data_IF_966027541210
#
_entry.id   IF_966027541210
#
_cell.length_a   1.000
_cell.length_b   1.000
_cell.length_c   1.000
_cell.angle_alpha   90.00
_cell.angle_beta   90.00
_cell.angle_gamma   90.00
#
_symmetry.space_group_name_H-M   'P 1'
#
loop_
_entity.id
_entity.type
_entity.pdbx_description
1 polymer ?
#
# COMPACT_ATOMS: atom_id res chain seq x y z
N UNK A 1 27.94 50.02 -15.26
CA UNK A 1 27.11 49.08 -15.95
C UNK A 1 27.35 47.64 -16.98
N UNK A 2 27.44 46.47 -16.32
CA UNK A 2 27.30 45.51 -17.03
C UNK A 2 27.74 44.70 -15.82
N UNK A 3 26.69 44.15 -14.57
CA UNK A 3 27.31 42.76 -14.10
C UNK A 3 25.50 42.38 -13.53
N UNK A 4 24.86 42.17 -14.76
CA UNK A 4 23.92 42.10 -13.73
C UNK A 4 23.37 40.89 -15.26
N UNK A 5 24.33 39.51 -15.24
CA UNK A 5 23.00 38.53 -16.51
C UNK A 5 24.20 37.48 -16.20
N UNK A 6 23.78 36.83 -15.53
CA UNK A 6 24.15 35.42 -15.60
C UNK A 6 24.23 34.64 -14.13
N UNK A 7 22.87 34.66 -14.03
CA UNK A 7 21.94 33.69 -13.71
C UNK A 7 22.37 32.75 -13.86
N UNK A 8 23.19 32.05 -14.21
CA UNK A 8 23.28 30.20 -14.56
C UNK A 8 22.25 29.82 -13.99
N UNK A 9 21.26 29.27 -14.92
CA UNK A 9 20.42 28.26 -14.58
C UNK A 9 21.29 27.32 -14.30
N UNK A 10 21.41 26.71 -12.60
CA UNK A 10 21.81 25.09 -12.19
C UNK A 10 20.49 24.46 -13.19
N UNK A 11 20.80 23.29 -13.61
CA UNK A 11 20.20 22.15 -13.92
C UNK A 11 19.88 21.97 -12.50
N UNK A 12 18.09 21.97 -12.62
CA UNK A 12 17.97 20.92 -10.92
C UNK A 12 18.46 19.26 -11.02
N UNK A 13 19.24 19.14 -10.29
CA UNK A 13 20.37 18.18 -10.33
C UNK A 13 18.87 17.21 -9.92
N UNK A 14 18.65 16.03 -10.84
CA UNK A 14 17.67 15.12 -10.21
C UNK A 14 18.45 14.12 -8.35
N UNK A 15 18.18 14.67 -7.55
CA UNK A 15 18.19 14.26 -6.25
C UNK A 15 17.00 12.99 -6.00
N UNK A 16 17.06 12.03 -6.75
CA UNK A 16 15.65 10.83 -6.61
C UNK A 16 15.64 10.53 -5.13
N UNK A 17 16.50 10.80 -4.39
CA UNK A 17 16.22 10.52 -2.56
C UNK A 17 16.02 11.58 -1.89
N UNK A 18 15.43 12.91 -2.84
CA UNK A 18 14.82 14.02 -2.26
C UNK A 18 13.84 13.43 -0.83
N UNK A 19 14.14 14.18 0.43
CA UNK A 19 13.22 13.79 1.13
C UNK A 19 13.05 12.49 1.93
N UNK A 20 13.63 11.67 1.19
CA UNK A 20 13.71 9.46 1.49
C UNK A 20 14.76 9.84 2.80
N UNK A 21 15.51 10.34 2.58
CA UNK A 21 17.12 9.78 3.43
C UNK A 21 17.12 10.76 5.14
N UNK A 22 17.01 10.01 5.85
CA UNK A 22 17.06 9.88 7.06
C UNK A 22 18.26 9.39 8.37
N UNK A 23 18.87 10.39 9.16
CA UNK A 23 20.00 10.06 9.90
C UNK A 23 19.28 8.96 10.93
N UNK A 24 20.09 8.00 10.73
CA UNK A 24 19.40 6.86 11.77
C UNK A 24 19.67 6.62 13.22
N UNK A 25 20.46 7.33 13.52
CA UNK A 25 20.83 7.65 15.02
C UNK A 25 20.14 9.33 15.22
N UNK A 26 19.67 10.22 15.02
CA UNK A 26 18.92 11.44 15.39
C UNK A 26 17.49 11.58 14.72
N UNK A 27 17.40 10.64 13.51
CA UNK A 27 16.07 10.81 12.89
C UNK A 27 15.80 12.23 12.16
N UNK A 28 16.67 13.21 11.99
CA UNK A 28 16.47 13.92 11.19
C UNK A 28 17.10 14.02 9.28
N UNK A 29 16.54 14.65 8.77
CA UNK A 29 16.63 14.38 7.03
C UNK A 29 18.20 15.01 6.92
N UNK A 30 18.71 14.23 6.10
CA UNK A 30 20.32 13.94 5.62
C UNK A 30 19.99 15.40 5.08
N UNK A 31 21.23 16.58 5.16
CA UNK A 31 21.44 17.04 3.84
C UNK A 31 22.39 16.23 2.71
N UNK A 32 22.16 17.05 1.51
CA UNK A 32 23.33 16.98 0.09
C UNK A 32 24.00 17.73 0.13
N UNK A 33 25.16 17.09 -0.39
CA UNK A 33 26.54 18.18 -0.96
C UNK A 33 26.99 17.98 -2.04
N UNK A 34 27.40 18.41 -3.01
CA UNK A 34 28.33 17.98 -4.06
C UNK A 34 29.23 19.03 -3.95
N UNK A 35 30.15 17.79 -4.13
CA UNK A 35 32.04 18.35 -4.30
C UNK A 35 32.17 18.28 -5.57
N UNK A 36 33.73 18.47 -5.71
CA UNK A 36 34.06 18.83 -6.89
C UNK A 36 33.89 17.58 -8.22
N UNK A 37 34.02 17.75 -8.96
CA UNK A 37 33.48 16.66 -10.17
C UNK A 37 32.41 16.37 -10.32
N UNK A 38 31.29 17.44 -9.42
CA UNK A 38 29.66 16.44 -9.56
C UNK A 38 29.59 16.47 -8.62
N UNK A 39 30.40 14.85 -7.54
CA UNK A 39 29.82 14.39 -6.64
C UNK A 39 29.37 14.59 -5.36
N UNK A 40 28.25 13.79 -5.30
CA UNK A 40 27.22 13.67 -4.29
C UNK A 40 27.34 13.17 -3.46
N UNK A 41 27.24 13.97 -2.00
CA UNK A 41 26.70 13.23 -0.69
C UNK A 41 25.87 13.53 0.48
N UNK A 42 25.75 12.42 0.78
CA UNK A 42 24.54 13.22 1.69
C UNK A 42 25.73 12.66 3.40
N UNK A 43 25.16 13.83 4.02
CA UNK A 43 25.33 13.96 5.55
C UNK A 43 24.57 14.12 6.86
N UNK A 44 25.24 13.98 7.79
CA UNK A 44 23.90 14.25 8.86
C UNK A 44 23.64 16.17 9.37
N UNK A 45 22.76 16.62 9.09
CA UNK A 45 22.28 18.15 9.07
C UNK A 45 23.07 18.48 10.28
N UNK A 46 22.43 17.98 11.51
CA UNK A 46 22.85 17.86 13.01
C UNK A 46 24.01 17.56 13.69
N UNK A 47 24.84 16.79 12.99
CA UNK A 47 26.31 16.34 13.13
C UNK A 47 26.90 17.60 12.81
N UNK A 48 26.45 17.96 11.59
CA UNK A 48 26.93 19.54 10.72
C UNK A 48 26.73 20.91 11.48
N UNK A 49 25.38 21.18 12.31
CA UNK A 49 25.23 22.07 13.24
C UNK A 49 25.58 21.90 14.90
N UNK A 50 25.68 20.80 15.12
CA UNK A 50 25.70 20.48 16.73
C UNK A 50 26.85 20.24 16.74
N UNK A 51 27.80 19.54 16.06
CA UNK A 51 28.85 18.78 16.27
C UNK A 51 28.56 17.25 17.02
N UNK A 52 29.33 16.83 17.60
CA UNK A 52 29.42 15.67 18.61
C UNK A 52 28.70 15.94 19.72
N UNK A 53 28.00 16.96 20.09
CA UNK A 53 26.89 17.14 20.58
C UNK A 53 25.71 17.26 20.22
N UNK A 54 25.45 16.99 19.38
CA UNK A 54 23.92 17.07 17.98
C UNK A 54 23.96 15.16 17.59
N UNK A 55 25.17 15.04 17.27
CA UNK A 55 25.16 13.47 16.73
C UNK A 55 26.44 12.63 16.43
N UNK A 56 26.29 11.15 15.96
CA UNK A 56 27.76 11.36 15.08
C UNK A 56 28.10 11.46 13.61
N UNK A 57 29.28 11.66 13.44
CA UNK A 57 29.33 11.76 12.15
C UNK A 57 29.38 10.69 10.80
N UNK A 58 28.66 11.33 9.87
CA UNK A 58 28.06 10.44 9.20
C UNK A 58 27.76 11.18 7.65
N UNK A 59 28.74 10.29 6.67
CA UNK A 59 28.70 10.79 5.39
C UNK A 59 28.67 9.77 4.64
N UNK A 60 28.05 9.34 3.12
CA UNK A 60 27.82 8.58 2.04
C UNK A 60 27.99 8.96 0.86
N UNK A 61 28.34 8.33 0.03
CA UNK A 61 28.26 9.12 -1.06
C UNK A 61 27.23 8.49 -1.64
N UNK A 62 26.32 9.17 -2.62
CA UNK A 62 25.38 8.88 -3.67
C UNK A 62 25.64 7.90 -4.23
N UNK A 63 26.73 7.41 -5.22
CA UNK A 63 27.11 6.39 -5.89
C UNK A 63 26.65 4.84 -4.62
N UNK A 64 27.06 5.13 -3.95
CA UNK A 64 27.12 4.24 -2.73
C UNK A 64 26.03 3.64 -2.49
N UNK A 65 25.17 4.33 -1.65
CA UNK A 65 23.77 4.58 -1.45
C UNK A 65 22.89 4.05 -2.45
N UNK A 66 22.77 4.47 -3.56
CA UNK A 66 22.16 4.54 -4.65
C UNK A 66 22.32 2.31 -4.86
N UNK A 67 23.25 2.58 -5.04
CA UNK A 67 23.94 0.95 -5.45
C UNK A 67 23.25 0.09 -4.27
N UNK A 68 23.63 0.37 -3.29
CA UNK A 68 22.90 -0.58 -1.73
C UNK A 68 21.21 -0.41 -1.74
N UNK A 69 20.58 0.62 -2.22
CA UNK A 69 19.20 0.82 -2.46
C UNK A 69 19.21 0.22 -3.59
N UNK A 70 19.27 0.10 -4.62
CA UNK A 70 19.06 -1.21 -5.72
C UNK A 70 19.17 -2.31 -5.33
N UNK A 71 20.52 -2.80 -4.78
CA UNK A 71 20.34 -4.21 -3.97
C UNK A 71 18.96 -4.48 -3.12
N UNK A 72 18.92 -3.40 -2.06
CA UNK A 72 17.73 -3.94 -1.17
C UNK A 72 16.69 -4.02 -2.01
N UNK A 73 16.56 -3.00 -3.05
CA UNK A 73 14.87 -3.60 -3.66
C UNK A 73 14.73 -4.63 -4.32
N UNK A 74 15.88 -5.10 -5.51
CA UNK A 74 16.06 -6.49 -5.84
C UNK A 74 15.76 -7.33 -5.06
N UNK A 75 16.45 -7.49 -4.01
CA UNK A 75 16.08 -8.77 -2.96
C UNK A 75 14.66 -8.78 -2.43
N UNK A 76 14.22 -7.49 -1.70
CA UNK A 76 12.98 -7.55 -1.47
C UNK A 76 11.59 -8.08 -2.48
N UNK A 77 11.28 -7.32 -3.88
CA UNK A 77 11.25 -7.64 -5.13
C UNK A 77 11.17 -9.40 -4.98
N UNK A 78 12.30 -9.33 -5.52
CA UNK A 78 12.49 -11.16 -5.45
C UNK A 78 11.97 -12.16 -4.79
N UNK A 79 11.89 -11.74 -3.19
CA UNK A 79 11.46 -12.09 -2.12
C UNK A 79 9.20 -11.97 -2.18
N UNK A 80 9.28 -11.41 -2.43
CA UNK A 80 7.67 -10.96 -2.64
C UNK A 80 7.38 -11.63 -3.80
N UNK A 81 8.19 -12.04 -4.73
CA UNK A 81 7.60 -12.81 -6.22
C UNK A 81 7.94 -14.28 -5.53
N UNK A 82 8.83 -14.57 -5.56
CA UNK A 82 8.87 -16.22 -5.03
C UNK A 82 7.72 -16.49 -4.41
N UNK A 83 7.55 -15.33 -2.72
CA UNK A 83 6.33 -15.97 -2.10
C UNK A 83 5.14 -16.01 -2.97
N UNK A 84 5.02 -15.13 -3.63
CA UNK A 84 3.56 -15.02 -4.24
C UNK A 84 3.52 -16.10 -5.12
N UNK A 85 4.05 -16.57 -5.80
CA UNK A 85 4.16 -17.68 -6.83
C UNK A 85 4.20 -18.69 -6.02
N UNK A 86 5.21 -19.03 -5.13
CA UNK A 86 4.71 -20.06 -4.41
C UNK A 86 3.18 -20.61 -3.58
N UNK A 87 2.72 -19.36 -3.12
CA UNK A 87 1.42 -19.33 -2.78
C UNK A 87 0.27 -19.38 -4.16
N UNK A 88 0.46 -19.16 -4.80
CA UNK A 88 -0.12 -18.94 -5.69
C UNK A 88 -0.59 -20.50 -6.83
N UNK A 89 1.17 -20.85 -7.10
CA UNK A 89 0.95 -22.52 -7.26
C UNK A 89 0.53 -23.64 -6.48
N UNK A 90 0.30 -23.39 -4.92
CA UNK A 90 0.12 -24.39 -4.40
C UNK A 90 -1.68 -24.06 -3.07
N UNK A 91 -1.65 -23.51 -3.66
CA UNK A 91 -3.71 -22.83 -3.32
C UNK A 91 -4.27 -23.13 -4.07
N UNK A 92 -4.37 -23.69 -5.51
CA UNK A 92 -5.51 -23.90 -6.86
C UNK A 92 -5.82 -22.37 -7.15
N UNK A 93 -5.29 -21.52 -7.43
CA UNK A 93 -5.75 -20.25 -7.63
C UNK A 93 -7.42 -20.18 -8.35
N UNK A 94 -7.64 -21.41 -8.78
CA UNK A 94 -9.20 -21.62 -9.10
C UNK A 94 -9.97 -21.67 -8.11
N UNK A 95 -9.48 -22.41 -7.01
CA UNK A 95 -10.84 -22.77 -5.85
C UNK A 95 -10.94 -21.03 -5.15
N UNK A 96 -10.11 -20.19 -5.08
CA UNK A 96 -10.06 -19.24 -4.04
C UNK A 96 -10.53 -18.06 -5.37
N UNK A 97 -10.63 -18.15 -6.67
CA UNK A 97 -11.28 -17.29 -7.40
C UNK A 97 -12.46 -16.91 -7.48
N UNK A 98 -13.03 -18.90 -7.16
CA UNK A 98 -14.16 -18.99 -7.37
C UNK A 98 -15.02 -18.79 -6.34
N UNK A 99 -14.24 -18.79 -5.24
CA UNK A 99 -15.43 -18.70 -4.32
C UNK A 99 -15.30 -16.85 -3.56
N UNK A 100 -13.91 -16.42 -4.15
CA UNK A 100 -14.36 -14.76 -4.02
C UNK A 100 -15.37 -14.51 -5.57
N UNK A 101 -15.57 -15.02 -6.70
CA UNK A 101 -16.71 -14.54 -7.71
C UNK A 101 -18.02 -14.82 -7.04
N UNK A 102 -17.92 -16.24 -6.09
CA UNK A 102 -19.69 -16.42 -5.52
C UNK A 102 -19.72 -15.74 -4.15
N UNK A 103 -18.74 -15.12 -3.80
CA UNK A 103 -18.95 -14.17 -2.56
C UNK A 103 -19.23 -12.61 -3.25
N UNK A 104 -18.67 -12.51 -4.04
CA UNK A 104 -19.49 -11.03 -4.94
C UNK A 104 -20.49 -11.05 -5.94
N UNK A 105 -21.05 -12.03 -6.20
CA UNK A 105 -22.36 -12.27 -6.79
C UNK A 105 -23.33 -12.31 -5.64
N UNK A 106 -23.34 -13.02 -4.41
CA UNK A 106 -23.97 -12.94 -3.23
C UNK A 106 -24.18 -11.58 -2.87
N UNK A 107 -22.98 -10.78 -2.92
CA UNK A 107 -23.12 -9.36 -2.03
C UNK A 107 -24.08 -8.82 -2.93
N UNK A 108 -23.90 -8.55 -4.81
CA UNK A 108 -24.50 -8.18 -5.41
C UNK A 108 -26.23 -8.84 -5.65
N UNK A 109 -26.18 -9.66 -5.08
CA UNK A 109 -27.58 -10.25 -5.17
C UNK A 109 -28.65 -9.58 -4.00
N UNK A 110 -28.04 -9.63 -2.79
CA UNK A 110 -28.02 -8.94 -1.44
C UNK A 110 -28.61 -7.29 -1.56
N UNK A 111 -27.70 -6.83 -1.99
CA UNK A 111 -27.66 -5.05 -2.56
C UNK A 111 -29.39 -5.08 -3.59
N UNK A 112 -29.07 -5.80 -4.62
CA UNK A 112 -30.76 -5.99 -5.45
C UNK A 112 -31.68 -5.95 -4.75
N UNK A 113 -31.62 -6.85 -3.47
CA UNK A 113 -32.87 -7.57 -2.82
C UNK A 113 -33.37 -6.12 -2.01
N UNK A 114 -32.14 -5.41 -1.38
CA UNK A 114 -32.27 -4.59 -0.53
C UNK A 114 -33.43 -3.24 -1.72
N UNK A 115 -32.82 -2.90 -2.75
CA UNK A 115 -33.23 -1.93 -3.44
C UNK A 115 -34.92 -2.31 -3.66
N UNK A 116 -35.25 -4.18 -3.89
CA UNK A 116 -36.16 -4.30 -4.41
C UNK A 116 -37.59 -4.10 -3.14
N UNK A 117 -36.54 -4.65 -1.48
CA UNK A 117 -37.39 -3.97 -0.32
C UNK A 117 -37.99 -2.50 0.03
N UNK A 118 -36.86 -1.84 -0.46
CA UNK A 118 -37.07 -0.39 -0.19
C UNK A 118 -38.31 0.01 -1.10
N UNK A 119 -38.20 -0.36 -2.50
CA UNK A 119 -39.15 -0.10 -3.74
C UNK A 119 -40.70 -0.53 -3.10
N UNK A 120 -41.02 -1.77 -2.48
CA UNK A 120 -42.30 -2.10 -1.82
C UNK A 120 -42.66 -1.58 -0.47
N UNK A 121 -41.41 -1.24 0.05
CA UNK A 121 -42.21 -0.45 1.02
C UNK A 121 -42.69 1.05 0.59
N UNK A 122 -42.20 2.00 -0.19
CA UNK A 122 -42.32 2.68 -0.68
C UNK A 122 -43.75 2.34 -1.23
N UNK A 123 -43.86 1.54 -2.26
CA UNK A 123 -45.01 1.23 -2.73
C UNK A 123 -46.35 1.17 -1.66
N UNK A 124 -46.02 0.52 -0.83
CA UNK A 124 -47.15 0.18 -0.09
C UNK A 124 -47.66 1.68 0.86
N UNK A 125 -46.42 2.44 1.04
CA UNK A 125 -47.01 3.70 1.42
C UNK A 125 -48.03 4.47 0.28
N UNK A 126 -47.58 4.36 -0.45
CA UNK A 126 -48.67 5.15 -2.19
C UNK A 126 -50.02 4.61 -2.13
N UNK A 127 -49.52 2.91 -1.75
CA UNK A 127 -51.24 2.60 -1.53
C UNK A 127 -51.74 2.52 -0.56
N UNK A 128 -51.48 3.01 0.83
CA UNK A 128 -52.21 3.49 1.96
C UNK A 128 -52.76 4.62 1.88
N UNK A 129 -52.02 5.56 1.12
CA UNK A 129 -52.19 7.02 0.73
C UNK A 129 -53.30 6.95 0.04
N UNK A 130 -53.36 6.17 -1.21
CA UNK A 130 -54.45 6.20 -2.04
C UNK A 130 -55.99 5.09 -1.28
N UNK A 131 -55.94 4.83 -0.42
CA UNK A 131 -56.83 4.13 0.42
C UNK A 131 -56.99 2.26 -0.07
N UNK A 132 -56.04 2.02 -0.27
CA UNK A 132 -56.14 0.56 -1.21
C UNK A 132 -55.79 -0.26 0.18
N UNK A 133 -55.26 -0.10 0.90
CA UNK A 133 -54.38 -0.37 2.22
C UNK A 133 -54.95 0.20 3.67
N UNK A 134 -55.53 -0.24 4.35
CA UNK A 134 -55.62 -0.09 5.77
C UNK A 134 -54.50 0.32 6.60
N UNK A 135 -54.81 1.39 7.55
CA UNK A 135 -53.95 1.41 8.47
C UNK A 135 -53.16 0.28 9.20
N UNK A 136 -53.91 -1.11 9.40
CA UNK A 136 -53.33 -1.69 9.75
C UNK A 136 -52.36 -2.68 9.10
N UNK A 137 -53.05 -2.93 7.99
CA UNK A 137 -51.82 -3.48 6.94
C UNK A 137 -51.13 -3.13 6.06
N UNK A 138 -50.94 -1.63 6.43
CA UNK A 138 -49.22 -0.68 6.40
C UNK A 138 -48.62 -0.91 6.98
N UNK A 139 -49.14 -0.86 8.27
CA UNK A 139 -48.05 -1.26 9.67
C UNK A 139 -47.66 -2.29 9.31
N UNK A 140 -48.15 -3.71 9.33
CA UNK A 140 -48.06 -4.94 9.20
C UNK A 140 -46.42 -5.45 7.99
N UNK A 141 -47.05 -4.42 6.79
CA UNK A 141 -45.93 -5.13 5.69
C UNK A 141 -44.80 -3.90 5.59
N UNK A 142 -45.17 -2.86 6.42
CA UNK A 142 -44.15 -1.88 7.13
C UNK A 142 -43.05 -2.46 7.95
N UNK A 143 -43.61 -3.36 8.37
CA UNK A 143 -42.49 -4.64 9.78
C UNK A 143 -41.95 -5.56 9.07
N UNK A 144 -42.57 -5.82 8.19
CA UNK A 144 -42.31 -7.16 7.71
C UNK A 144 -41.33 -6.45 6.83
N UNK A 145 -41.13 -5.82 6.01
CA UNK A 145 -39.93 -5.06 5.15
C UNK A 145 -39.28 -4.39 5.75
N UNK A 146 -38.92 -4.16 6.76
CA UNK A 146 -38.35 -2.81 7.68
C UNK A 146 -37.21 -4.66 8.37
N UNK A 147 -38.23 -5.30 8.56
CA UNK A 147 -37.38 -6.77 9.38
C UNK A 147 -36.85 -7.58 8.12
N UNK A 148 -37.02 -7.57 6.91
CA UNK A 148 -36.55 -8.03 5.94
C UNK A 148 -35.06 -7.38 5.40
N UNK A 149 -35.47 -5.88 5.56
CA UNK A 149 -34.34 -4.91 5.01
C UNK A 149 -32.90 -5.13 6.23
N UNK A 150 -33.45 -5.58 7.11
CA UNK A 150 -32.52 -5.81 8.64
C UNK A 150 -31.61 -7.02 8.92
N UNK A 151 -32.16 -7.73 8.13
CA UNK A 151 -31.94 -9.18 8.41
C UNK A 151 -30.69 -9.46 6.70
N UNK A 152 -31.23 -8.42 5.67
CA UNK A 152 -30.36 -8.78 4.45
C UNK A 152 -28.94 -8.10 4.87
N UNK A 153 -29.36 -6.94 5.63
CA UNK A 153 -28.12 -6.00 5.31
C UNK A 153 -26.97 -6.66 6.30
N UNK A 154 -27.63 -7.41 6.75
CA UNK A 154 -26.70 -7.69 8.55
C UNK A 154 -26.23 -9.06 7.31
N UNK A 155 -26.78 -10.03 6.79
CA UNK A 155 -26.04 -11.03 6.22
C UNK A 155 -24.99 -10.20 5.07
N UNK A 156 -25.64 -9.35 3.93
CA UNK A 156 -24.60 -8.82 3.62
C UNK A 156 -23.71 -8.24 4.06
N UNK A 157 -23.50 -7.41 4.98
CA UNK A 157 -22.09 -6.94 6.15
C UNK A 157 -20.74 -8.33 6.51
N UNK A 158 -21.82 -9.12 6.66
CA UNK A 158 -20.83 -10.45 7.10
C UNK A 158 -20.10 -11.08 5.99
N UNK A 159 -20.99 -10.83 4.73
CA UNK A 159 -20.28 -11.72 3.31
C UNK A 159 -19.36 -10.65 3.04
N UNK A 160 -19.64 -9.12 3.10
CA UNK A 160 -18.36 -7.61 2.92
C UNK A 160 -17.03 -8.18 3.76
N UNK A 161 -17.64 -8.51 4.83
CA UNK A 161 -16.32 -8.69 5.85
C UNK A 161 -15.48 -10.42 5.20
N UNK A 162 -16.23 -11.00 5.18
CA UNK A 162 -15.40 -12.69 4.53
C UNK A 162 -14.72 -12.04 3.34
N UNK A 163 -15.42 -11.24 2.03
CA UNK A 163 -14.81 -10.88 1.58
C UNK A 163 -13.15 -10.16 1.57
N UNK A 164 -13.25 -9.28 2.36
CA UNK A 164 -12.44 -8.33 2.64
C UNK A 164 -11.16 -9.28 3.92
N UNK A 165 -11.65 -10.34 4.75
CA UNK A 165 -11.01 -10.74 5.10
C UNK A 165 -10.14 -11.72 3.95
N UNK A 166 -10.93 -12.27 3.12
CA UNK A 166 -10.04 -13.11 1.89
C UNK A 166 -8.86 -12.24 1.27
N UNK A 167 -9.48 -11.11 0.93
CA UNK A 167 -8.41 -10.42 0.07
C UNK A 167 -7.33 -9.83 1.24
N UNK A 168 -7.35 -9.66 2.13
CA UNK A 168 -6.50 -9.78 3.01
C UNK A 168 -5.55 -10.74 3.23
N UNK A 169 -5.90 -11.80 3.04
CA UNK A 169 -5.19 -13.41 3.29
C UNK A 169 -4.86 -13.76 2.22
N UNK A 170 -5.17 -13.92 0.84
CA UNK A 170 -4.98 -14.26 -0.38
C UNK A 170 -4.57 -13.18 -1.41
N UNK A 171 -5.18 -12.21 -1.41
CA UNK A 171 -5.20 -10.87 -1.87
C UNK A 171 -3.61 -10.34 -2.26
N UNK A 172 -3.21 -10.24 -3.60
CA UNK A 172 -1.88 -9.44 -3.57
C UNK A 172 -2.04 -7.92 -3.34
N UNK A 173 -1.49 -7.72 -2.74
CA UNK A 173 -1.23 -6.06 -2.76
C UNK A 173 -1.55 -5.29 -4.04
N UNK A 174 -1.81 -5.07 -4.73
CA UNK A 174 -2.20 -5.06 -6.51
C UNK A 174 -0.79 -3.67 -6.60
N UNK A 175 -0.68 -3.18 -6.03
CA UNK A 175 0.21 -1.73 -6.04
C UNK A 175 1.62 -2.43 -5.73
N UNK A 176 1.68 -3.37 -4.77
CA UNK A 176 3.40 -3.87 -4.87
C UNK A 176 3.59 -4.64 -6.07
N UNK A 177 2.36 -5.50 -6.57
CA UNK A 177 2.95 -6.70 -7.21
C UNK A 177 2.65 -5.89 -8.76
N UNK A 178 2.12 -4.71 -9.07
CA UNK A 178 2.61 -3.86 -10.62
C UNK A 178 3.74 -3.14 -10.08
N UNK A 179 4.29 -3.06 -9.24
CA UNK A 179 5.61 -2.31 -9.10
C UNK A 179 6.52 -3.22 -8.70
N UNK A 180 6.45 -4.77 -8.60
CA UNK A 180 7.04 -5.84 -8.76
C UNK A 180 7.64 -6.05 -10.00
N UNK A 181 6.86 -6.05 -11.00
CA UNK A 181 6.45 -6.48 -12.64
C UNK A 181 7.04 -5.26 -13.15
N UNK A 182 7.21 -4.25 -12.78
CA UNK A 182 8.19 -2.93 -13.30
C UNK A 182 9.51 -2.94 -12.80
N UNK A 183 9.91 -3.14 -11.78
CA UNK A 183 10.71 -2.93 -11.42
C UNK A 183 11.97 -3.73 -11.48
N UNK A 184 11.23 -5.53 -11.22
CA UNK A 184 11.98 -6.47 -10.96
C UNK A 184 13.21 -6.61 -12.29
N UNK A 185 14.18 -6.52 -12.15
CA UNK A 185 15.66 -7.03 -12.77
C UNK A 185 16.20 -5.14 -12.81
N UNK A 186 15.61 -4.35 -12.51
CA UNK A 186 15.95 -3.32 -12.72
C UNK A 186 17.33 -2.10 -12.20
N UNK A 187 18.51 -2.58 -12.67
CA UNK A 187 19.19 -2.20 -11.77
C UNK A 187 20.07 -0.34 -11.57
N UNK A 188 19.29 0.05 -11.74
CA UNK A 188 18.88 1.43 -11.19
C UNK A 188 17.64 1.84 -10.63
N UNK A 189 18.02 3.15 -10.08
CA UNK A 189 17.28 3.54 -9.21
C UNK A 189 16.88 4.90 -9.72
N UNK A 190 15.45 4.92 -9.94
CA UNK A 190 14.59 5.80 -10.27
C UNK A 190 13.76 6.26 -9.23
N UNK A 191 13.48 7.58 -10.09
CA UNK A 191 12.40 8.16 -8.92
C UNK A 191 11.15 7.80 -8.30
N UNK A 192 10.36 7.28 -9.31
CA UNK A 192 9.03 6.69 -9.75
C UNK A 192 9.29 5.03 -8.91
N UNK A 193 10.73 4.34 -8.85
CA UNK A 193 10.91 3.24 -7.74
C UNK A 193 11.15 3.66 -6.73
N UNK A 194 11.89 4.79 -6.28
CA UNK A 194 11.75 5.01 -4.86
C UNK A 194 10.18 5.57 -4.00
N UNK A 195 9.35 6.50 -4.78
CA UNK A 195 8.18 6.59 -4.28
C UNK A 195 7.10 5.86 -4.14
N UNK A 196 7.25 4.74 -5.22
CA UNK A 196 6.16 3.53 -5.55
C UNK A 196 6.62 2.79 -4.27
N UNK A 197 8.15 2.20 -3.83
CA UNK A 197 8.41 1.06 -2.52
C UNK A 197 9.03 1.66 -1.39
N UNK A 198 9.11 2.63 -1.62
CA UNK A 198 10.55 3.38 0.15
C UNK A 198 9.85 4.16 0.51
N UNK A 199 9.08 3.67 1.71
CA UNK A 199 9.16 4.75 2.83
C UNK A 199 10.12 5.45 3.03
N UNK A 200 11.48 5.42 3.66
CA UNK A 200 12.21 5.95 3.92
C UNK A 200 13.65 4.88 3.91
N UNK A 201 14.63 6.05 4.17
CA UNK A 201 15.82 5.16 3.87
C UNK A 201 16.90 6.00 5.30
N UNK A 202 17.06 5.24 5.95
CA UNK A 202 18.47 5.44 7.34
C UNK A 202 19.22 5.39 7.34
N UNK A 203 20.55 6.02 7.51
CA UNK A 203 21.77 5.76 7.41
C UNK A 203 22.69 6.08 8.84
N UNK A 204 23.27 4.81 8.98
CA UNK A 204 23.78 4.22 10.56
C UNK A 204 25.23 5.00 10.64
N UNK A 205 25.94 5.31 11.24
CA UNK A 205 27.26 5.73 11.82
C UNK A 205 27.44 4.22 11.11
N UNK A 206 28.87 3.99 10.64
CA UNK A 206 29.75 3.27 9.92
C UNK A 206 29.50 2.55 8.21
N UNK A 207 28.56 3.73 8.14
CA UNK A 207 28.04 3.50 6.35
C UNK A 207 26.67 2.41 6.69
N UNK A 208 26.00 1.63 7.65
CA UNK A 208 24.70 1.05 7.22
C UNK A 208 23.41 1.70 7.12
N UNK A 209 23.26 1.14 6.17
CA UNK A 209 21.95 1.25 5.56
C UNK A 209 20.37 0.54 5.88
N UNK A 210 19.52 1.14 6.29
CA UNK A 210 18.34 0.84 6.72
C UNK A 210 17.48 1.17 5.37
N UNK A 211 16.59 0.12 4.81
CA UNK A 211 15.72 0.69 3.59
C UNK A 211 14.51 0.18 4.42
N UNK A 212 13.63 1.32 4.46
CA UNK A 212 12.13 1.11 4.97
C UNK A 212 11.34 0.90 3.65
N UNK A 213 10.33 -0.32 3.38
CA UNK A 213 9.78 -0.25 2.53
C UNK A 213 8.05 -0.09 2.83
N UNK A 214 7.08 0.56 1.87
CA UNK A 214 6.05 0.96 1.98
C UNK A 214 4.96 -0.38 2.18
N UNK A 215 5.45 -1.30 1.72
CA UNK A 215 4.32 -2.76 1.83
C UNK A 215 5.67 -3.58 2.88
N UNK A 216 5.54 -3.60 3.69
CA UNK A 216 6.49 -4.59 4.63
C UNK A 216 5.59 -5.23 5.12
N UNK A 217 4.95 -4.79 6.11
CA UNK A 217 3.82 -5.65 6.47
C UNK A 217 3.33 -6.40 5.77
N UNK A 218 3.17 -5.99 3.86
CA UNK A 218 2.19 -7.14 3.32
C UNK A 218 2.87 -8.13 3.02
N UNK A 219 4.89 -8.16 2.96
CA UNK A 219 5.27 -8.97 2.40
C UNK A 219 5.99 -10.25 3.67
N UNK A 220 5.55 -9.36 4.77
CA UNK A 220 5.81 -10.24 6.20
C UNK A 220 5.36 -11.35 5.88
N UNK A 221 3.74 -10.85 5.94
CA UNK A 221 2.28 -11.85 5.61
C UNK A 221 2.72 -12.39 5.18
N UNK A 222 3.19 -12.13 3.45
CA UNK A 222 3.21 -13.84 2.53
C UNK A 222 4.07 -13.92 3.29
N UNK A 223 5.55 -13.68 3.31
CA UNK A 223 6.95 -14.42 3.96
C UNK A 223 6.42 -15.83 4.80
N UNK A 224 5.56 -15.22 5.99
CA UNK A 224 5.17 -16.19 7.30
C UNK A 224 4.30 -17.16 6.61
N UNK A 225 3.55 -16.99 5.45
CA UNK A 225 1.99 -17.67 5.00
C UNK A 225 3.22 -19.37 3.67
N UNK A 226 3.85 -18.47 3.26
CA UNK A 226 5.12 -19.45 2.47
C UNK A 226 5.63 -20.52 3.80
N UNK A 227 6.05 -19.93 5.02
CA UNK A 227 6.91 -20.93 6.30
C UNK A 227 5.95 -21.48 6.37
N UNK A 228 4.74 -21.56 6.95
CA UNK A 228 3.51 -22.18 7.24
C UNK A 228 3.47 -23.14 6.30
N UNK A 229 3.08 -22.96 5.08
CA UNK A 229 3.04 -24.07 3.98
C UNK A 229 4.03 -24.74 3.93
N UNK A 230 5.50 -24.54 4.13
CA UNK A 230 6.88 -25.14 4.15
C UNK A 230 6.63 -26.32 5.31
N UNK A 231 6.10 -26.06 6.50
CA UNK A 231 6.10 -27.10 7.95
C UNK A 231 5.19 -27.73 7.58
N UNK A 232 4.10 -27.17 6.85
CA UNK A 232 2.60 -28.38 6.73
C UNK A 232 3.09 -29.83 6.32
N UNK A 233 4.24 -30.01 5.57
CA UNK A 233 4.53 -31.17 4.85
C UNK A 233 5.36 -31.85 6.25
#
# INVERSE_FOLDING_TARGET
KKKLEKAKENPKRDNVFKGKIFCGDCGITMGCSVGKHNSKSYYCTNYRENGAMGCVKKHISAGKLEKAVAEAVQIYLKMFLESRDIIRSRNGNIEISKKRMVLEKEIRDLGQKEVQLQQKLSSSYLDYKDKLLTVQEYFMLKEEYQRALAQTDEVRKEKELLLHEMQETYGDNLELSQAAEQYAGQDTVTQDMIDSLIERIEVFAGGRIHVIFRFEDDCRRLLEKKEEMEVGE
#
